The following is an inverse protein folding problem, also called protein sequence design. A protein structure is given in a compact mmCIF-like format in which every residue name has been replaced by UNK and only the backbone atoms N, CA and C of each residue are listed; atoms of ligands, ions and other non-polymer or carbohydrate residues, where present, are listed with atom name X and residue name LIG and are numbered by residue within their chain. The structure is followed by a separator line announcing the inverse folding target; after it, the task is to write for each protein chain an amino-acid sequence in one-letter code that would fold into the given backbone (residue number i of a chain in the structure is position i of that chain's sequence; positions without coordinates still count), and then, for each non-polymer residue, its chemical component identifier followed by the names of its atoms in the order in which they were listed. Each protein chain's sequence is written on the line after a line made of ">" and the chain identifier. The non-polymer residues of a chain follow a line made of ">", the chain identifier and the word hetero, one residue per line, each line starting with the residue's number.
data_IF_499196370561
#
_entry.id   IF_499196370561
#
_cell.length_a   1.000
_cell.length_b   1.000
_cell.length_c   1.000
_cell.angle_alpha   90.00
_cell.angle_beta   90.00
_cell.angle_gamma   90.00
#
_symmetry.space_group_name_H-M   'P 1'
#
loop_
_entity.id
_entity.type
_entity.pdbx_description
1 polymer ?
#
# COMPACT_ATOMS: atom_id res chain seq x y z
N UNK A 1 -17.27 11.65 -0.08
CA UNK A 1 -17.14 10.11 -0.18
C UNK A 1 -15.65 9.80 -0.51
N UNK A 2 -14.87 9.18 0.45
CA UNK A 2 -13.27 8.91 0.18
C UNK A 2 -13.60 7.50 -1.05
N UNK A 3 -13.04 8.14 -2.54
CA UNK A 3 -12.82 7.32 -3.34
C UNK A 3 -12.06 6.49 -3.10
N UNK A 4 -12.76 5.25 -2.30
CA UNK A 4 -11.83 3.98 -2.04
C UNK A 4 -11.99 3.19 -2.89
N UNK A 5 -10.76 2.82 -3.69
CA UNK A 5 -10.95 1.60 -5.27
C UNK A 5 -11.31 0.56 -4.64
N UNK A 6 -12.28 -0.67 -5.53
CA UNK A 6 -12.74 -1.82 -5.36
C UNK A 6 -11.70 -2.46 -4.24
N UNK A 7 -10.57 -2.51 -4.92
CA UNK A 7 -9.18 -3.51 -4.81
C UNK A 7 -9.06 -3.28 -2.83
N UNK A 8 -9.16 -1.78 -2.21
CA UNK A 8 -8.52 -1.50 -1.52
C UNK A 8 -9.70 -2.01 -0.48
N UNK A 9 -11.43 -1.98 -0.73
CA UNK A 9 -12.46 -2.68 -0.03
C UNK A 9 -11.88 -3.81 0.57
N UNK A 10 -11.54 -4.96 -1.08
CA UNK A 10 -11.87 -6.20 -0.93
C UNK A 10 -10.49 -6.71 0.23
N UNK A 11 -9.26 -6.03 -0.18
CA UNK A 11 -7.91 -6.45 1.19
C UNK A 11 -8.48 -5.83 2.40
N UNK A 12 -9.46 -5.07 2.71
CA UNK A 12 -9.42 -4.54 4.14
C UNK A 12 -10.20 -5.69 4.42
N UNK A 13 -11.88 -5.52 3.94
CA UNK A 13 -12.44 -6.89 4.24
C UNK A 13 -11.45 -8.48 4.45
N UNK A 14 -10.50 -9.15 4.02
CA UNK A 14 -9.62 -9.69 4.10
C UNK A 14 -8.66 -9.52 5.59
N UNK A 15 -8.61 -8.11 6.17
CA UNK A 15 -7.71 -7.77 7.18
C UNK A 15 -6.86 -7.42 7.01
N UNK A 16 -6.94 -6.60 5.93
CA UNK A 16 -5.45 -5.86 5.16
C UNK A 16 -6.20 -4.71 5.94
N UNK A 17 -4.63 -4.17 6.66
CA UNK A 17 -4.58 -2.53 7.16
C UNK A 17 -3.57 -1.66 5.94
N UNK A 18 -4.14 -0.77 5.41
CA UNK A 18 -3.36 0.00 4.29
C UNK A 18 -2.69 0.70 5.19
N UNK A 19 -1.60 0.50 5.06
CA UNK A 19 -0.08 2.60 5.41
C UNK A 19 0.00 2.97 4.54
N UNK A 20 0.76 3.16 3.76
CA UNK A 20 1.38 4.25 3.16
C UNK A 20 1.89 3.99 1.85
N UNK A 21 1.92 5.14 0.75
CA UNK A 21 2.54 4.57 -0.61
C UNK A 21 3.83 5.21 -0.63
N UNK A 22 4.84 4.04 -0.90
CA UNK A 22 6.43 4.43 -1.38
C UNK A 22 6.92 3.96 -2.76
N UNK A 23 8.19 4.16 -2.51
CA UNK A 23 9.23 3.94 -4.11
C UNK A 23 10.49 3.17 -3.09
N UNK A 24 10.92 2.73 -3.43
CA UNK A 24 12.60 2.28 -3.09
C UNK A 24 13.76 3.30 -2.80
N UNK A 25 14.11 3.27 -1.80
CA UNK A 25 14.64 2.06 -0.87
C UNK A 25 13.69 2.00 -0.11
N UNK A 26 12.83 3.32 0.05
CA UNK A 26 11.64 2.89 1.46
C UNK A 26 10.88 2.23 1.73
N UNK A 27 10.21 1.34 0.21
CA UNK A 27 9.85 0.22 0.06
C UNK A 27 9.89 -0.71 1.28
N UNK A 28 11.09 -1.25 0.61
CA UNK A 28 11.94 -2.49 1.11
C UNK A 28 12.04 -2.29 2.55
N UNK A 29 12.82 -1.18 2.54
CA UNK A 29 12.82 -0.98 4.50
C UNK A 29 11.70 -0.89 5.29
N UNK A 30 10.74 -0.68 4.50
CA UNK A 30 9.24 -0.46 5.46
C UNK A 30 8.90 -2.08 5.12
N UNK A 31 8.86 -2.85 4.28
CA UNK A 31 9.01 -4.46 4.11
C UNK A 31 9.55 -4.60 5.52
N UNK A 32 10.81 -5.25 5.56
CA UNK A 32 11.30 -5.79 6.17
C UNK A 32 11.25 -5.67 7.74
N UNK A 33 10.56 -4.22 7.83
CA UNK A 33 10.85 -3.29 9.31
C UNK A 33 9.35 -4.13 9.76
N UNK A 34 8.36 -4.20 9.07
CA UNK A 34 6.53 -4.79 9.42
C UNK A 34 6.89 -6.08 9.29
N UNK A 35 7.88 -6.89 8.34
CA UNK A 35 7.88 -8.65 8.58
C UNK A 35 8.67 -8.87 9.63
N UNK A 36 9.73 -8.40 10.42
CA UNK A 36 10.29 -8.14 11.81
C UNK A 36 9.46 -8.11 12.57
N UNK A 37 8.69 -7.51 12.94
CA UNK A 37 7.68 -7.08 13.88
C UNK A 37 6.10 -8.15 14.03
N UNK A 38 6.31 -9.14 13.11
CA UNK A 38 5.58 -10.18 13.49
C UNK A 38 4.17 -9.99 12.31
N UNK A 39 4.60 -9.01 11.25
CA UNK A 39 3.27 -8.74 10.35
C UNK A 39 4.08 -9.52 8.79
N UNK A 40 2.68 -9.90 8.24
CA UNK A 40 2.52 -10.48 6.70
C UNK A 40 2.16 -8.98 6.04
N UNK A 41 2.82 -8.67 5.04
CA UNK A 41 3.11 -7.25 4.13
C UNK A 41 2.88 -8.16 2.65
N UNK A 42 1.85 -7.30 2.20
CA UNK A 42 1.17 -7.06 1.09
C UNK A 42 1.56 -5.27 0.20
N UNK A 43 2.32 -5.76 -1.32
CA UNK A 43 2.23 -4.68 -1.87
C UNK A 43 1.00 -4.67 -3.25
N UNK A 44 0.84 -3.40 -3.46
CA UNK A 44 -0.11 -3.63 -4.19
C UNK A 44 0.19 -2.01 -5.09
N UNK A 45 -0.02 -1.89 -6.29
CA UNK A 45 0.83 -0.81 -7.01
C UNK A 45 -0.48 0.34 -6.74
N UNK A 46 0.37 1.46 -6.62
CA UNK A 46 -0.71 2.57 -6.05
C UNK A 46 -1.11 3.19 -7.51
N UNK A 47 -2.17 2.81 -7.59
CA UNK A 47 -3.19 3.65 -8.40
C UNK A 47 -3.48 4.60 -8.27
N UNK A 48 -3.05 6.15 -9.16
CA UNK A 48 -4.04 7.37 -9.26
C UNK A 48 -5.32 7.35 -9.22
N UNK A 49 -5.77 7.96 -7.72
CA UNK A 49 -7.42 7.94 -8.16
C UNK A 49 -7.91 9.01 -8.78
N UNK A 50 -8.78 8.84 -9.52
CA UNK A 50 -9.29 9.87 -10.68
C UNK A 50 -9.23 11.60 -10.24
N UNK A 51 -9.26 11.13 -8.93
CA UNK A 51 -9.57 12.44 -8.09
C UNK A 51 -8.51 13.70 -7.70
N UNK A 52 -7.35 12.63 -8.10
CA UNK A 52 -5.96 13.77 -7.64
C UNK A 52 -5.04 13.94 -8.75
N UNK A 53 -5.03 14.76 -9.68
CA UNK A 53 -4.63 15.08 -10.74
C UNK A 53 -2.89 15.25 -10.69
N UNK A 54 -2.52 16.06 -9.47
CA UNK A 54 -1.65 16.54 -8.86
C UNK A 54 -0.42 15.17 -8.29
N UNK A 55 -0.88 14.23 -8.04
CA UNK A 55 -0.19 12.87 -7.98
C UNK A 55 -0.05 12.06 -9.29
N UNK A 56 -0.39 12.18 -10.01
CA UNK A 56 -0.55 10.98 -11.03
C UNK A 56 0.78 11.29 -11.89
N UNK A 57 1.66 12.46 -11.87
CA UNK A 57 2.61 12.27 -12.81
C UNK A 57 3.64 11.78 -11.66
N UNK A 58 3.93 12.24 -10.10
CA UNK A 58 5.05 11.55 -9.09
C UNK A 58 4.63 9.95 -8.90
N UNK A 59 3.30 9.23 -9.11
CA UNK A 59 3.09 8.11 -9.14
C UNK A 59 3.40 7.42 -10.25
N UNK A 60 3.18 7.66 -11.23
CA UNK A 60 3.60 6.87 -12.76
C UNK A 60 5.08 7.05 -13.50
N UNK A 61 6.22 7.99 -12.81
CA UNK A 61 7.24 8.19 -12.59
C UNK A 61 7.96 7.30 -12.17
N UNK A 62 7.47 7.03 -11.12
CA UNK A 62 8.36 5.76 -9.77
C UNK A 62 7.28 4.30 -9.41
N UNK A 63 7.98 3.09 -9.43
CA UNK A 63 7.00 2.14 -9.30
C UNK A 63 6.87 2.01 -7.42
N UNK A 64 5.93 3.09 -7.50
CA UNK A 64 5.45 3.20 -6.26
C UNK A 64 4.32 1.81 -5.57
N UNK A 65 4.34 1.68 -4.77
CA UNK A 65 3.97 0.53 -4.51
C UNK A 65 3.36 1.00 -2.62
N UNK A 66 1.74 0.94 -2.35
CA UNK A 66 1.16 0.92 -1.48
C UNK A 66 1.43 -0.36 0.10
N UNK A 67 1.64 -0.25 0.78
CA UNK A 67 1.67 -1.45 1.67
C UNK A 67 0.60 -1.40 2.50
N UNK A 68 0.09 -3.02 2.58
CA UNK A 68 -0.79 -3.12 2.93
C UNK A 68 -0.30 -4.42 4.16
N UNK A 69 -0.55 -4.19 5.89
CA UNK A 69 -0.36 -4.75 6.49
C UNK A 69 -1.15 -5.91 7.41
N UNK A 70 -1.22 -7.23 7.70
CA UNK A 70 -1.88 -7.76 8.63
C UNK A 70 -0.96 -8.71 9.76
N UNK A 71 -1.64 -8.75 10.71
CA UNK A 71 -0.67 -9.41 12.08
C UNK A 71 -0.87 -11.29 11.42
N UNK A 72 0.58 -11.62 11.33
CA UNK A 72 0.56 -13.33 11.58
C UNK A 72 -0.06 -14.07 12.06
N UNK A 73 -0.88 -14.72 11.50
CA UNK A 73 -1.42 -15.60 12.76
C UNK A 73 -0.09 -16.54 13.38
N UNK A 74 -0.24 -16.61 14.78
CA UNK A 74 0.51 -17.37 15.75
C UNK A 74 0.76 -19.00 15.55
#
# INVERSE_FOLDING_TARGET
>A
MSGKSPREEELRKQGWIRQFTASEPRLSEAVELYESLGYEVKLEPATPSKTEEACRECLLYEDCKTIYIRPKEP
#
